data_IF_375420726172
#
_entry.id   IF_375420726172
#
_cell.length_a   1.000
_cell.length_b   1.000
_cell.length_c   1.000
_cell.angle_alpha   90.00
_cell.angle_beta   90.00
_cell.angle_gamma   90.00
#
_symmetry.space_group_name_H-M   'P 1'
#
loop_
_entity.id
_entity.type
_entity.pdbx_description
1 polymer ?
#
# COMPACT_ATOMS: atom_id res chain seq x y z
N UNK A 1 10.61 25.56 -6.16
CA UNK A 1 11.50 25.44 -4.57
C UNK A 1 12.25 25.29 -4.42
N UNK A 2 13.50 23.38 -4.92
CA UNK A 2 14.22 23.56 -4.45
C UNK A 2 15.42 24.53 -5.35
N UNK A 3 15.20 24.65 -6.63
CA UNK A 3 16.00 25.23 -7.49
C UNK A 3 16.24 27.04 -6.79
N UNK A 4 15.44 27.58 -6.17
CA UNK A 4 14.85 28.84 -5.83
C UNK A 4 16.18 28.97 -4.31
N UNK A 5 16.03 27.34 -3.32
CA UNK A 5 17.41 27.40 -2.33
C UNK A 5 18.59 27.21 -2.74
N UNK A 6 18.81 26.39 -4.06
CA UNK A 6 20.30 26.56 -4.32
C UNK A 6 20.60 27.64 -4.89
N UNK A 7 19.77 28.74 -5.53
CA UNK A 7 20.25 30.18 -6.11
C UNK A 7 20.69 30.94 -4.51
N UNK A 8 19.49 30.87 -3.77
CA UNK A 8 20.02 31.53 -2.63
C UNK A 8 21.13 31.25 -1.63
N UNK A 9 21.42 29.59 -2.10
CA UNK A 9 22.98 29.11 -1.19
C UNK A 9 23.91 29.06 -1.48
N UNK A 10 23.95 29.89 -2.84
CA UNK A 10 25.26 30.65 -3.51
C UNK A 10 25.95 29.69 -4.37
N UNK A 11 26.81 30.60 -5.48
CA UNK A 11 27.34 29.76 -6.43
C UNK A 11 28.08 28.59 -6.11
N UNK A 12 28.15 27.37 -7.56
CA UNK A 12 28.40 26.27 -7.54
C UNK A 12 27.21 25.55 -6.66
N UNK A 13 26.36 25.69 -5.57
CA UNK A 13 25.64 24.79 -5.08
C UNK A 13 24.04 24.44 -6.30
N UNK A 14 24.42 23.21 -6.02
CA UNK A 14 23.16 22.13 -6.79
C UNK A 14 22.61 21.19 -6.49
N UNK A 15 22.09 20.44 -6.83
CA UNK A 15 21.13 19.20 -6.08
C UNK A 15 20.80 18.26 -7.68
N UNK A 16 20.61 16.94 -7.47
CA UNK A 16 20.17 15.42 -8.22
C UNK A 16 19.26 15.02 -7.68
N UNK A 17 18.40 14.47 -8.17
CA UNK A 17 17.39 13.37 -8.04
C UNK A 17 18.16 12.04 -7.94
N UNK A 18 18.38 11.81 -6.98
CA UNK A 18 18.75 10.15 -6.85
C UNK A 18 17.72 9.21 -7.05
N UNK A 19 15.84 9.76 -7.10
CA UNK A 19 15.20 8.89 -7.44
C UNK A 19 13.88 10.10 -7.67
N UNK A 20 13.16 9.87 -9.12
CA UNK A 20 12.04 10.43 -8.99
C UNK A 20 11.06 9.36 -8.63
N UNK A 21 10.05 10.08 -7.85
CA UNK A 21 8.56 9.18 -7.70
C UNK A 21 7.84 10.10 -8.59
N UNK A 22 7.41 9.86 -9.93
CA UNK A 22 6.14 9.98 -10.47
C UNK A 22 4.73 10.14 -9.85
N UNK A 23 3.84 10.44 -9.91
CA UNK A 23 2.52 10.45 -9.47
C UNK A 23 1.95 9.22 -10.02
N UNK A 24 1.79 7.95 -9.28
CA UNK A 24 1.22 7.08 -10.29
C UNK A 24 -0.50 6.57 -10.08
N UNK A 25 -1.28 6.79 -10.48
CA UNK A 25 -2.96 6.55 -10.12
C UNK A 25 -3.48 5.74 -8.94
N UNK A 26 -3.73 6.06 -7.94
CA UNK A 26 -4.53 4.93 -7.07
C UNK A 26 -5.41 3.91 -7.62
N UNK A 27 -5.46 2.85 -7.08
CA UNK A 27 -7.02 1.23 -7.72
C UNK A 27 -7.43 1.98 -7.09
N UNK A 28 -8.60 1.92 -8.06
CA UNK A 28 -9.92 2.27 -7.73
C UNK A 28 -10.75 1.35 -6.85
N UNK A 29 -11.37 1.87 -5.91
CA UNK A 29 -11.97 1.04 -4.92
C UNK A 29 -13.67 1.23 -5.27
N UNK A 30 -14.01 1.30 -6.48
CA UNK A 30 -15.60 1.19 -6.99
C UNK A 30 -15.85 0.12 -8.01
N UNK A 31 -17.19 0.32 -8.45
CA UNK A 31 -17.68 -0.64 -8.92
C UNK A 31 -16.94 -0.67 -10.54
N UNK A 32 -16.35 0.44 -10.87
CA UNK A 32 -15.46 0.01 -12.25
C UNK A 32 -14.60 -1.06 -12.32
N UNK A 33 -14.17 -1.38 -10.80
CA UNK A 33 -12.62 -1.85 -10.94
C UNK A 33 -13.35 -3.36 -10.69
N UNK A 34 -13.09 -4.64 -11.74
CA UNK A 34 -13.82 -5.59 -11.35
C UNK A 34 -12.83 -7.05 -10.41
N UNK A 35 -11.42 -6.13 -10.30
CA UNK A 35 -10.99 -7.12 -9.12
C UNK A 35 -11.03 -6.49 -7.42
N UNK A 36 -11.11 -5.32 -7.64
CA UNK A 36 -12.04 -4.74 -6.50
C UNK A 36 -13.03 -5.39 -5.93
N UNK A 37 -14.15 -5.71 -7.30
CA UNK A 37 -15.59 -5.95 -7.02
C UNK A 37 -15.58 -7.51 -6.26
N UNK A 38 -14.44 -8.49 -7.07
CA UNK A 38 -14.67 -9.53 -6.41
C UNK A 38 -13.40 -9.71 -5.30
N UNK A 39 -12.63 -8.93 -5.04
CA UNK A 39 -12.01 -8.63 -3.54
C UNK A 39 -13.08 -8.55 -2.67
N UNK A 40 -13.82 -7.68 -2.48
CA UNK A 40 -14.97 -7.08 -1.71
C UNK A 40 -16.22 -7.94 -1.45
N UNK A 41 -16.78 -8.57 -2.23
CA UNK A 41 -17.15 -9.82 -2.56
C UNK A 41 -17.25 -10.77 -1.62
N UNK A 42 -15.80 -11.53 -1.76
CA UNK A 42 -15.26 -12.06 -1.12
C UNK A 42 -14.92 -12.02 0.74
N UNK A 43 -14.82 -10.71 0.92
CA UNK A 43 -14.70 -10.61 2.00
C UNK A 43 -16.12 -10.22 2.73
N UNK A 44 -16.86 -9.54 2.28
CA UNK A 44 -18.49 -9.57 2.36
C UNK A 44 -19.25 -10.79 2.65
N UNK A 45 -18.67 -11.78 2.30
CA UNK A 45 -18.91 -12.88 2.47
C UNK A 45 -18.40 -13.92 3.62
N UNK A 46 -17.64 -13.33 3.85
CA UNK A 46 -16.49 -13.92 4.97
C UNK A 46 -17.03 -12.81 6.27
N UNK A 47 -17.75 -11.87 6.34
CA UNK A 47 -18.31 -11.16 6.90
C UNK A 47 -17.01 -9.87 7.57
N UNK A 48 -15.98 -9.92 6.77
CA UNK A 48 -15.27 -9.24 7.25
C UNK A 48 -15.03 -7.15 6.89
N UNK A 49 -15.09 -6.77 8.12
CA UNK A 49 -15.31 -5.54 7.61
C UNK A 49 -13.70 -5.00 7.08
N UNK A 50 -13.43 -4.37 5.99
CA UNK A 50 -12.65 -3.42 5.03
C UNK A 50 -12.13 -2.15 5.59
N UNK A 51 -11.11 -1.84 5.62
CA UNK A 51 -10.18 -0.59 6.20
C UNK A 51 -9.41 -0.28 5.04
N UNK A 52 -10.29 0.48 4.36
CA UNK A 52 -10.10 0.84 2.86
C UNK A 52 -9.13 2.45 3.13
N UNK A 53 -7.45 2.43 3.38
CA UNK A 53 -6.42 3.14 3.30
C UNK A 53 -5.66 3.70 2.66
N UNK A 54 -4.74 4.31 2.21
CA UNK A 54 -3.61 5.05 1.62
C UNK A 54 -2.55 4.36 2.78
N UNK A 55 -1.91 3.39 2.28
CA UNK A 55 -0.84 2.60 3.06
C UNK A 55 0.05 4.00 3.06
N UNK A 56 0.66 5.04 4.30
CA UNK A 56 1.74 5.40 4.46
C UNK A 56 3.26 5.16 3.80
N UNK A 57 2.83 4.00 3.66
CA UNK A 57 4.51 3.16 3.67
C UNK A 57 4.65 3.01 2.07
N UNK A 58 5.80 2.49 1.58
CA UNK A 58 5.80 2.35 -0.05
C UNK A 58 5.71 0.49 -0.09
N UNK A 59 4.87 0.75 -0.97
CA UNK A 59 4.52 -1.15 -1.89
C UNK A 59 5.41 -0.92 -3.32
N UNK A 60 5.23 -2.12 -4.14
CA UNK A 60 5.61 -2.43 -5.18
C UNK A 60 4.65 -1.83 -6.09
N UNK A 61 3.39 -2.43 -5.47
CA UNK A 61 2.58 -1.91 -6.01
C UNK A 61 2.16 -0.61 -6.76
N UNK A 62 3.00 -0.01 -6.83
CA UNK A 62 3.29 1.44 -7.48
C UNK A 62 4.02 1.30 -8.66
N UNK A 63 5.12 0.20 -9.05
CA UNK A 63 5.19 -0.42 -10.10
C UNK A 63 4.21 -1.06 -11.04
N UNK A 64 3.81 -1.70 -10.81
CA UNK A 64 2.30 -2.48 -11.05
C UNK A 64 1.23 -1.28 -11.42
N UNK A 65 0.89 -0.50 -10.88
CA UNK A 65 0.34 0.27 -11.20
C UNK A 65 0.51 1.00 -12.29
N UNK A 66 1.46 1.86 -12.20
CA UNK A 66 2.50 2.37 -13.43
C UNK A 66 2.38 1.47 -14.67
N UNK A 67 2.41 0.37 -14.87
CA UNK A 67 2.02 -0.26 -16.12
C UNK A 67 0.55 -0.42 -15.99
N UNK A 68 -0.50 0.21 -15.42
CA UNK A 68 -1.69 0.00 -16.29
C UNK A 68 -2.16 -1.12 -15.31
N UNK A 69 -1.80 -2.01 -14.51
CA UNK A 69 -2.14 -3.03 -13.42
C UNK A 69 -3.10 -2.95 -12.62
N UNK A 70 -4.39 -3.36 -11.96
CA UNK A 70 -4.73 -2.17 -10.72
C UNK A 70 -4.17 -3.19 -9.46
N UNK A 71 -3.53 -3.13 -8.46
CA UNK A 71 -3.09 -3.74 -7.54
C UNK A 71 -3.80 -3.31 -6.17
N UNK A 72 -3.98 -4.14 -5.31
CA UNK A 72 -4.86 -3.76 -4.03
C UNK A 72 -3.55 -4.73 -2.88
N UNK A 73 -3.64 -3.91 -2.20
CA UNK A 73 -2.45 -4.17 -1.29
C UNK A 73 -3.49 -4.61 0.55
N UNK A 74 -3.07 -5.60 0.78
CA UNK A 74 -4.27 -6.09 1.56
C UNK A 74 -3.39 -7.28 3.04
N UNK A 75 -3.47 -6.46 4.26
CA UNK A 75 -3.39 -7.30 5.51
C UNK A 75 -4.11 -7.87 6.28
N UNK A 76 -4.33 -9.75 6.37
CA UNK A 76 -5.59 -10.22 7.16
C UNK A 76 -4.87 -10.66 8.38
N UNK A 77 -3.89 -9.62 9.08
CA UNK A 77 -3.29 -9.46 10.43
C UNK A 77 -4.42 -8.40 11.47
N UNK A 78 -5.66 -8.73 11.50
CA UNK A 78 -6.49 -8.62 12.15
C UNK A 78 -6.31 -8.86 13.82
N UNK A 79 -6.39 -8.07 14.43
CA UNK A 79 -6.66 -8.25 16.30
C UNK A 79 -5.16 -8.13 16.31
N UNK A 80 -4.16 -7.58 15.71
CA UNK A 80 -2.77 -7.19 16.10
C UNK A 80 -2.27 -6.22 16.13
N UNK A 81 -1.38 -5.28 16.77
CA UNK A 81 -0.83 -4.24 16.82
C UNK A 81 -0.32 -3.53 15.55
N UNK A 82 0.07 -2.73 15.28
CA UNK A 82 0.77 -2.38 13.88
C UNK A 82 1.96 -1.98 14.37
N UNK A 83 3.04 -2.78 14.68
CA UNK A 83 4.29 -3.03 14.71
C UNK A 83 5.39 -3.26 13.59
N UNK A 84 4.88 -2.94 12.58
CA UNK A 84 5.94 -3.12 11.43
C UNK A 84 7.31 -1.98 11.57
N UNK A 85 8.51 -2.88 11.51
CA UNK A 85 9.85 -2.29 11.54
C UNK A 85 10.16 -1.63 13.46
N UNK A 86 9.39 -1.94 14.02
CA UNK A 86 8.96 -1.06 16.02
C UNK A 86 9.68 -2.42 16.46
N UNK A 87 10.20 -2.58 17.63
CA UNK A 87 10.51 -2.94 18.57
C UNK A 87 9.68 -3.95 18.69
N UNK A 88 10.03 -5.62 19.11
CA UNK A 88 9.46 -6.72 19.24
C UNK A 88 8.50 -7.19 18.41
N UNK A 89 8.45 -6.81 17.35
CA UNK A 89 7.68 -7.34 16.15
C UNK A 89 7.13 -8.41 16.15
N UNK A 90 6.23 -8.58 16.32
CA UNK A 90 5.28 -10.28 16.09
C UNK A 90 4.30 -9.98 15.37
N UNK A 91 3.70 -11.71 14.67
CA UNK A 91 2.37 -11.99 14.54
C UNK A 91 2.13 -13.34 15.36
N UNK A 92 0.41 -13.32 15.52
CA UNK A 92 0.35 -14.40 16.46
C UNK A 92 -0.26 -15.69 15.53
N UNK A 93 0.84 -17.09 16.18
CA UNK A 93 0.56 -18.26 14.95
C UNK A 93 -0.88 -17.98 14.09
N UNK A 94 -2.12 -18.20 15.40
CA UNK A 94 -3.51 -18.24 15.38
C UNK A 94 -4.06 -17.17 13.70
N UNK A 95 -3.89 -16.29 14.45
CA UNK A 95 -4.07 -14.85 13.00
C UNK A 95 -3.07 -15.28 11.75
N UNK A 96 -1.57 -15.76 11.82
CA UNK A 96 -1.27 -15.77 10.67
C UNK A 96 -2.27 -17.03 9.66
N UNK A 97 -2.95 -18.67 10.59
CA UNK A 97 -3.40 -19.30 9.61
C UNK A 97 -4.31 -19.13 9.21
N UNK A 98 -5.30 -18.10 10.36
CA UNK A 98 -6.86 -17.73 9.97
C UNK A 98 -6.34 -16.30 8.60
N UNK A 99 -4.98 -16.12 8.55
CA UNK A 99 -4.71 -15.13 7.02
C UNK A 99 -4.85 -16.28 5.70
N UNK A 100 -4.04 -16.86 6.41
CA UNK A 100 -4.16 -18.11 4.65
C UNK A 100 -5.71 -18.34 4.38
N UNK A 101 -6.44 -19.09 5.44
CA UNK A 101 -8.15 -19.38 4.95
C UNK A 101 -8.70 -18.00 4.24
N UNK A 102 -8.19 -16.72 4.85
CA UNK A 102 -9.01 -15.45 4.18
C UNK A 102 -8.20 -15.36 2.98
N UNK A 103 -7.45 -15.76 2.94
CA UNK A 103 -6.91 -15.36 1.30
C UNK A 103 -7.09 -16.74 0.60
N UNK A 104 -7.43 -17.74 0.77
CA UNK A 104 -7.93 -18.86 -0.22
C UNK A 104 -9.52 -18.67 -0.26
N UNK A 105 -10.25 -17.60 0.26
CA UNK A 105 -11.16 -17.34 -0.40
C UNK A 105 -11.35 -15.92 -1.27
N UNK A 106 -10.21 -15.21 -1.31
CA UNK A 106 -10.06 -13.76 -1.94
C UNK A 106 -9.53 -14.13 -3.55
#
# INVERSE_FOLDING_TARGET
>A
MVKQWCKEAGEGVTYEFEQKNPCVEVTKTDNTNPYWMAFKSAADEMKLKLDCRIFPGGTDSRYVRRVGIPAIGFSPMNHTPVLLHDHDEFLRSDIFLRGIDIYVKL
#
